data_IF_592205698775
#
_entry.id   IF_592205698775
#
_cell.length_a   1.000
_cell.length_b   1.000
_cell.length_c   1.000
_cell.angle_alpha   90.00
_cell.angle_beta   90.00
_cell.angle_gamma   90.00
#
_symmetry.space_group_name_H-M   'P 1'
#
loop_
_entity.id
_entity.type
_entity.pdbx_description
1 polymer ?
#
# COMPACT_ATOMS: atom_id res chain seq x y z
N UNK A 1 -8.72 -15.88 11.03
CA UNK A 1 -9.66 -16.98 9.44
C UNK A 1 -9.03 -18.54 9.10
N UNK A 2 -9.62 -19.55 9.51
CA UNK A 2 -9.63 -20.39 9.11
C UNK A 2 -9.40 -20.37 7.39
N UNK A 3 -8.52 -21.93 6.58
CA UNK A 3 -7.93 -21.87 5.28
C UNK A 3 -9.10 -21.51 4.00
N UNK A 4 -10.39 -22.42 4.84
CA UNK A 4 -11.68 -22.71 3.96
C UNK A 4 -11.97 -21.01 3.62
N UNK A 5 -12.32 -20.43 4.93
CA UNK A 5 -13.02 -19.36 4.69
C UNK A 5 -11.49 -17.87 3.72
N UNK A 6 -10.63 -18.20 3.86
CA UNK A 6 -9.80 -17.46 2.93
C UNK A 6 -10.30 -17.97 1.97
N UNK A 7 -10.70 -19.24 1.08
CA UNK A 7 -10.92 -19.04 -0.30
C UNK A 7 -12.22 -18.93 -0.84
N UNK A 8 -13.58 -18.49 0.62
CA UNK A 8 -14.63 -18.05 0.40
C UNK A 8 -14.28 -16.39 0.17
N UNK A 9 -13.45 -16.28 1.05
CA UNK A 9 -13.05 -14.03 0.64
C UNK A 9 -12.47 -14.23 -0.18
N UNK A 10 -11.93 -14.79 -1.01
CA UNK A 10 -11.13 -14.69 -2.66
C UNK A 10 -12.13 -14.50 -3.32
N UNK A 11 -13.23 -15.83 -3.31
CA UNK A 11 -14.47 -15.48 -4.10
C UNK A 11 -15.22 -14.16 -4.30
N UNK A 12 -15.46 -13.65 -2.79
CA UNK A 12 -16.27 -12.33 -2.67
C UNK A 12 -15.57 -11.19 -2.45
N UNK A 13 -14.16 -11.38 -3.19
CA UNK A 13 -13.52 -10.21 -3.40
C UNK A 13 -13.57 -10.27 -4.75
N UNK A 14 -12.81 -11.29 -5.28
CA UNK A 14 -13.03 -11.49 -6.87
C UNK A 14 -14.38 -10.85 -7.70
N UNK A 15 -15.68 -11.37 -6.88
CA UNK A 15 -16.70 -10.70 -7.13
C UNK A 15 -17.21 -9.21 -6.98
N UNK A 16 -16.33 -9.12 -5.93
CA UNK A 16 -16.44 -7.06 -5.85
C UNK A 16 -15.96 -6.47 -6.53
N UNK A 17 -14.79 -7.12 -6.77
CA UNK A 17 -13.62 -6.28 -8.28
C UNK A 17 -14.59 -6.04 -9.58
N UNK A 18 -15.32 -6.85 -9.81
CA UNK A 18 -16.29 -7.10 -11.05
C UNK A 18 -17.66 -6.51 -10.87
N UNK A 19 -17.76 -5.48 -10.23
CA UNK A 19 -19.04 -4.68 -9.81
C UNK A 19 -18.66 -3.36 -10.51
N UNK A 20 -19.70 -3.09 -11.38
CA UNK A 20 -19.54 -1.84 -12.05
C UNK A 20 -20.06 -0.35 -10.82
N UNK A 21 -20.03 -0.65 -9.85
CA UNK A 21 -20.44 0.26 -8.73
C UNK A 21 -19.07 1.22 -8.40
N UNK A 22 -17.73 0.44 -8.90
CA UNK A 22 -16.39 1.10 -8.31
C UNK A 22 -16.02 1.33 -9.71
N UNK A 23 -16.80 1.97 -10.96
CA UNK A 23 -16.50 2.19 -11.84
C UNK A 23 -15.85 3.97 -11.60
N UNK A 24 -14.57 4.22 -11.95
CA UNK A 24 -13.68 5.67 -11.95
C UNK A 24 -13.01 5.52 -10.16
N UNK A 25 -13.59 4.81 -9.49
CA UNK A 25 -12.76 4.90 -8.22
C UNK A 25 -11.18 3.97 -8.53
N UNK A 26 -10.12 3.98 -7.34
CA UNK A 26 -9.07 3.07 -7.47
C UNK A 26 -9.50 1.69 -6.51
N UNK A 27 -9.50 0.82 -6.79
CA UNK A 27 -9.94 -0.48 -6.13
C UNK A 27 -8.42 -1.27 -5.61
N UNK A 28 -8.15 -1.02 -3.90
CA UNK A 28 -7.14 -1.39 -3.64
C UNK A 28 -7.41 -3.08 -3.22
N UNK A 29 -6.31 -3.86 -2.80
CA UNK A 29 -7.01 -5.30 -2.23
C UNK A 29 -5.79 -5.63 -1.26
N UNK A 30 -6.32 -5.80 0.29
CA UNK A 30 -5.25 -6.01 1.25
C UNK A 30 -5.27 -7.69 1.01
N UNK A 31 -3.78 -7.91 0.50
CA UNK A 31 -3.79 -9.16 0.42
C UNK A 31 -3.33 -9.70 1.90
N UNK A 32 -3.03 -11.31 2.41
CA UNK A 32 -2.19 -11.73 3.54
C UNK A 32 -1.15 -11.50 3.07
N UNK A 33 -0.13 -11.76 4.08
CA UNK A 33 1.54 -12.04 4.15
C UNK A 33 2.11 -12.53 2.77
N UNK A 34 2.69 -12.91 1.93
CA UNK A 34 3.41 -13.45 1.51
C UNK A 34 3.56 -15.27 2.02
N UNK A 35 4.00 -15.19 2.97
CA UNK A 35 4.26 -16.57 3.63
C UNK A 35 2.80 -17.45 4.19
N UNK A 36 1.55 -16.11 4.48
CA UNK A 36 0.23 -16.92 4.70
C UNK A 36 -0.81 -16.94 3.98
N UNK A 37 0.07 -17.13 2.89
CA UNK A 37 -1.23 -17.27 1.71
C UNK A 37 -1.40 -15.55 0.92
N UNK A 38 -0.43 -14.99 0.60
CA UNK A 38 -0.36 -13.74 0.06
C UNK A 38 -0.59 -14.10 -1.35
N UNK A 39 0.10 -15.01 -2.21
CA UNK A 39 0.31 -15.81 -3.29
C UNK A 39 -0.81 -16.29 -4.39
N UNK A 40 -1.49 -16.74 -3.00
CA UNK A 40 -2.82 -17.66 -3.57
C UNK A 40 -3.88 -16.04 -3.75
N UNK A 41 -4.02 -15.00 -2.84
CA UNK A 41 -4.54 -14.00 -2.75
C UNK A 41 -4.06 -12.98 -4.16
N UNK A 42 -3.20 -13.19 -4.57
CA UNK A 42 -2.61 -12.31 -5.81
C UNK A 42 -3.22 -13.23 -6.96
N UNK A 43 -2.95 -14.27 -6.69
CA UNK A 43 -3.63 -15.27 -8.23
C UNK A 43 -4.91 -15.49 -7.97
N UNK A 44 -5.84 -14.65 -6.84
CA UNK A 44 -7.49 -14.86 -7.35
C UNK A 44 -7.87 -13.26 -7.64
N UNK A 45 -6.98 -12.31 -7.18
CA UNK A 45 -7.38 -11.55 -7.54
C UNK A 45 -7.20 -10.40 -8.53
N UNK A 46 -5.63 -10.39 -8.93
CA UNK A 46 -5.13 -10.35 -10.25
C UNK A 46 -5.60 -10.25 -11.60
N UNK A 47 -6.30 -11.24 -11.81
CA UNK A 47 -7.61 -11.64 -12.94
C UNK A 47 -8.94 -10.62 -13.15
N UNK A 48 -9.37 -10.05 -12.10
CA UNK A 48 -10.26 -8.76 -11.83
C UNK A 48 -9.85 -7.39 -11.99
N UNK A 49 -8.69 -7.46 -12.00
CA UNK A 49 -7.89 -6.24 -12.43
C UNK A 49 -7.80 -4.83 -11.29
N UNK A 50 -7.89 -5.22 -9.96
CA UNK A 50 -7.56 -4.33 -8.99
C UNK A 50 -6.14 -3.12 -9.58
N UNK A 51 -6.65 -2.01 -8.97
CA UNK A 51 -5.50 -1.10 -9.34
C UNK A 51 -4.64 -1.11 -8.27
N UNK A 52 -4.66 -1.71 -7.37
CA UNK A 52 -3.16 -2.25 -6.29
C UNK A 52 -3.89 -2.84 -5.68
N UNK A 53 -2.51 -3.85 -5.15
CA UNK A 53 -2.22 -4.84 -3.65
C UNK A 53 -2.19 -4.02 -2.61
N UNK A 54 -2.41 -4.17 -1.17
CA UNK A 54 -1.66 -3.76 -0.28
C UNK A 54 -1.25 -4.39 0.33
N UNK A 55 0.30 -4.57 0.26
CA UNK A 55 1.04 -5.72 1.24
C UNK A 55 1.37 -5.17 2.67
N UNK A 56 0.95 -6.15 3.67
CA UNK A 56 0.78 -6.42 5.28
C UNK A 56 2.37 -6.74 5.40
N UNK A 57 2.91 -6.26 6.60
CA UNK A 57 3.64 -6.00 7.34
C UNK A 57 5.39 -6.29 6.43
N UNK A 58 5.50 -5.23 5.42
CA UNK A 58 6.28 -5.16 4.41
C UNK A 58 7.79 -4.72 5.37
N UNK A 59 8.69 -5.28 5.06
CA UNK A 59 10.09 -5.05 6.11
C UNK A 59 11.45 -4.60 5.60
N UNK A 60 11.40 -5.25 3.98
CA UNK A 60 12.61 -5.11 3.42
C UNK A 60 11.64 -4.71 1.68
N UNK A 61 13.26 -4.43 1.04
CA UNK A 61 13.05 -4.51 -0.32
C UNK A 61 12.70 -6.06 -1.10
N UNK A 62 12.93 -7.17 -0.16
CA UNK A 62 12.79 -8.57 -0.85
C UNK A 62 11.63 -8.69 -1.20
N UNK A 63 10.53 -7.97 0.58
CA UNK A 63 9.04 -8.28 0.32
C UNK A 63 8.27 -7.55 -1.30
N UNK A 64 9.06 -6.57 -1.13
CA UNK A 64 8.29 -5.80 -2.10
C UNK A 64 8.98 -6.66 -3.56
N UNK A 65 9.84 -6.99 -3.72
CA UNK A 65 10.81 -7.85 -5.11
C UNK A 65 9.48 -9.26 -5.22
N UNK A 66 9.44 -9.69 -4.50
CA UNK A 66 8.74 -11.06 -4.13
C UNK A 66 7.24 -10.81 -4.37
N UNK A 67 6.65 -9.49 -4.52
CA UNK A 67 5.70 -9.86 -4.43
C UNK A 67 5.14 -8.93 -5.88
N UNK A 68 6.07 -7.90 -6.26
CA UNK A 68 5.97 -7.69 -7.61
C UNK A 68 6.38 -8.91 -8.95
N UNK A 69 7.08 -10.08 -8.57
CA UNK A 69 7.41 -11.20 -8.87
C UNK A 69 6.17 -12.11 -9.32
N UNK A 70 5.68 -12.28 -8.03
CA UNK A 70 4.00 -12.81 -8.08
C UNK A 70 3.04 -11.74 -8.73
N UNK A 71 3.11 -10.87 -9.03
CA UNK A 71 2.57 -9.84 -9.61
C UNK A 71 2.52 -9.70 -11.15
N UNK A 72 3.96 -10.36 -11.13
CA UNK A 72 4.47 -10.30 -12.90
C UNK A 72 3.66 -11.60 -13.62
N UNK A 73 3.74 -12.84 -12.56
CA UNK A 73 3.32 -13.90 -13.40
C UNK A 73 1.75 -13.92 -13.20
N UNK A 74 0.60 -13.41 -12.44
CA UNK A 74 -0.46 -13.42 -12.31
C UNK A 74 -0.83 -12.77 -13.63
N UNK A 75 -0.09 -11.23 -13.93
CA UNK A 75 -0.88 -10.87 -14.88
C UNK A 75 -0.57 -10.88 -16.28
N UNK A 76 0.71 -11.97 -16.58
CA UNK A 76 0.88 -13.12 -17.49
C UNK A 76 -0.21 -14.17 -17.21
N UNK A 77 -0.18 -14.59 -16.95
CA UNK A 77 -1.21 -15.51 -17.19
C UNK A 77 -3.10 -15.21 -17.61
N UNK A 78 -2.91 -14.21 -16.90
CA UNK A 78 -4.20 -13.35 -17.46
C UNK A 78 -4.16 -12.47 -18.20
N UNK A 79 -3.60 -12.12 -19.32
CA UNK A 79 -3.15 -11.14 -20.38
C UNK A 79 -3.36 -10.09 -19.80
N UNK A 80 -3.23 -9.50 -18.36
CA UNK A 80 -3.52 -7.93 -18.24
C UNK A 80 -2.65 -6.42 -18.86
N UNK A 81 -2.80 -5.83 -18.93
CA UNK A 81 -2.15 -4.86 -19.84
C UNK A 81 -1.66 -3.91 -19.19
N UNK A 82 -2.68 -3.66 -18.05
CA UNK A 82 -1.94 -3.26 -17.36
C UNK A 82 -1.58 -3.70 -16.12
N UNK A 83 -0.36 -2.60 -15.19
CA UNK A 83 0.41 -3.03 -14.58
C UNK A 83 -0.31 -2.96 -12.57
N UNK A 84 -0.94 -3.86 -11.57
CA UNK A 84 -1.08 -3.52 -10.58
C UNK A 84 -0.12 -3.09 -9.36
N UNK A 85 -0.68 -1.83 -8.58
CA UNK A 85 0.39 -1.43 -8.20
C UNK A 85 0.96 -1.76 -6.90
N UNK A 86 1.70 -1.39 -6.09
CA UNK A 86 1.93 -1.74 -4.64
C UNK A 86 1.51 -1.08 -3.72
N UNK A 87 0.88 -1.29 -2.68
CA UNK A 87 0.79 -0.13 -1.74
C UNK A 87 1.76 -1.05 -0.34
N UNK A 88 2.90 -0.77 0.35
CA UNK A 88 3.54 -1.61 1.66
C UNK A 88 2.72 -1.03 2.46
N UNK A 89 1.93 -2.07 3.44
CA UNK A 89 1.67 -1.56 4.84
C UNK A 89 2.81 -1.62 5.90
N UNK A 90 3.30 -0.57 6.47
CA UNK A 90 4.43 -0.05 7.46
C UNK A 90 3.36 -0.49 9.09
N UNK A 91 3.99 -1.87 9.35
CA UNK A 91 2.89 -1.70 10.46
C UNK A 91 4.06 -2.56 11.77
N UNK A 92 5.22 -2.32 11.23
CA UNK A 92 6.53 -2.69 12.32
C UNK A 92 7.88 -1.80 12.44
N UNK A 93 8.35 -1.73 13.54
CA UNK A 93 9.54 -0.71 13.71
C UNK A 93 10.47 -0.80 12.72
N UNK A 94 10.41 -2.48 12.11
CA UNK A 94 11.95 -2.77 11.36
C UNK A 94 11.66 -2.02 10.21
N UNK A 95 10.32 -2.37 9.66
CA UNK A 95 9.15 -1.23 8.25
C UNK A 95 9.38 -0.34 8.47
N UNK A 96 9.16 0.38 9.59
CA UNK A 96 9.31 1.79 9.68
C UNK A 96 10.96 2.42 9.06
N UNK A 97 12.06 1.45 9.77
CA UNK A 97 13.41 2.03 9.63
C UNK A 97 13.74 1.62 8.16
N UNK A 98 12.99 0.76 7.14
CA UNK A 98 13.60 1.11 6.27
C UNK A 98 12.54 1.66 5.27
N UNK A 99 11.50 2.24 5.76
CA UNK A 99 10.40 2.78 5.25
C UNK A 99 10.91 3.53 3.50
N UNK A 100 11.77 4.09 3.50
CA UNK A 100 12.58 4.84 2.51
C UNK A 100 13.24 3.66 0.97
N UNK A 101 13.74 2.97 1.41
CA UNK A 101 14.23 2.02 0.80
C UNK A 101 13.48 0.79 0.55
N UNK A 102 12.46 0.66 0.89
CA UNK A 102 10.58 0.27 0.51
C UNK A 102 10.11 0.98 -0.32
N UNK A 103 9.73 2.25 -0.33
CA UNK A 103 9.66 2.66 -0.96
C UNK A 103 10.46 3.40 -2.59
N UNK A 104 11.92 2.93 -2.64
CA UNK A 104 12.31 2.98 -4.30
C UNK A 104 12.60 1.55 -4.47
N UNK A 105 12.27 0.82 -3.98
CA UNK A 105 12.38 -0.90 -4.08
C UNK A 105 11.47 -0.83 -5.88
N UNK A 106 10.49 -0.61 -5.94
CA UNK A 106 10.25 -0.83 -7.33
C UNK A 106 9.09 0.35 -7.92
N UNK A 107 9.25 0.72 -8.97
CA UNK A 107 8.46 1.74 -9.62
C UNK A 107 6.22 1.67 -9.62
N UNK A 108 6.46 0.28 -9.12
CA UNK A 108 4.99 -0.48 -8.46
C UNK A 108 4.25 0.32 -7.09
N UNK A 109 5.64 0.97 -6.65
CA UNK A 109 5.20 1.46 -5.18
C UNK A 109 4.87 2.98 -5.51
N UNK A 110 3.48 3.38 -4.99
CA UNK A 110 3.16 4.64 -5.36
C UNK A 110 2.81 5.38 -3.66
N UNK A 111 2.95 4.42 -3.12
CA UNK A 111 1.86 4.76 -1.73
C UNK A 111 2.52 3.98 -0.47
N UNK A 112 2.87 4.60 0.49
CA UNK A 112 3.06 4.24 2.01
C UNK A 112 1.93 4.18 2.82
N UNK A 113 1.65 2.85 3.33
CA UNK A 113 0.37 3.06 4.82
C UNK A 113 1.45 3.11 5.91
N UNK A 114 0.40 3.45 6.65
CA UNK A 114 0.84 3.48 8.56
C UNK A 114 -0.53 2.28 8.99
N UNK A 115 0.16 1.28 8.65
CA UNK A 115 -0.90 0.22 10.09
C UNK A 115 -0.53 0.23 12.00
N UNK A 116 -0.96 1.52 12.03
CA UNK A 116 -1.05 1.94 12.94
C UNK A 116 -1.26 1.18 14.52
N UNK A 117 -2.18 0.12 14.63
CA UNK A 117 -2.54 -0.66 15.50
C UNK A 117 -1.53 -2.19 15.30
N UNK A 118 -1.10 -2.99 14.47
CA UNK A 118 -0.10 -3.85 14.83
C UNK A 118 1.64 -3.00 14.86
N UNK A 119 1.73 -1.66 14.30
CA UNK A 119 2.79 -1.01 14.93
C UNK A 119 2.95 -0.47 16.04
N UNK A 120 1.96 -0.24 17.01
CA UNK A 120 1.45 -0.05 18.30
C UNK A 120 2.08 -1.27 19.21
N UNK A 121 1.22 -2.28 18.84
CA UNK A 121 1.40 -3.80 19.37
C UNK A 121 2.68 -3.99 19.11
N UNK A 122 3.31 -4.08 18.06
CA UNK A 122 4.80 -3.95 18.16
C UNK A 122 5.47 -3.46 18.54
N UNK A 123 5.17 -2.56 19.21
CA UNK A 123 5.79 -1.50 20.09
C UNK A 123 6.07 -1.67 21.57
N UNK A 124 5.33 -2.64 22.09
CA UNK A 124 4.32 -3.09 23.15
C UNK A 124 4.25 -2.02 24.18
N UNK A 125 3.09 -1.34 23.52
CA UNK A 125 1.99 -0.10 23.40
C UNK A 125 0.91 -0.10 23.41
N UNK A 126 0.11 0.94 23.73
CA UNK A 126 -1.75 0.87 23.23
C UNK A 126 -1.30 2.20 22.75
N UNK A 127 -2.92 2.09 21.54
CA UNK A 127 -3.19 3.54 21.27
C UNK A 127 -3.83 4.28 21.93
N UNK A 128 -3.48 5.44 22.33
CA UNK A 128 -4.44 6.58 22.62
C UNK A 128 -5.35 6.95 21.81
N UNK A 129 -5.98 8.22 21.96
CA UNK A 129 -7.04 9.00 21.36
C UNK A 129 -6.09 9.96 20.45
N UNK A 130 -5.13 10.62 21.68
CA UNK A 130 -4.62 11.40 21.07
C UNK A 130 -3.41 11.07 19.91
N UNK A 131 -3.25 9.79 19.69
CA UNK A 131 -2.21 9.35 18.78
C UNK A 131 -0.72 9.70 19.10
N UNK A 132 -0.65 9.81 20.13
CA UNK A 132 1.08 10.80 20.42
C UNK A 132 2.06 9.65 20.17
N UNK A 133 1.45 8.22 20.35
CA UNK A 133 2.41 7.65 19.93
C UNK A 133 2.98 6.90 18.45
N UNK A 134 2.35 7.50 17.85
CA UNK A 134 2.50 7.38 16.43
C UNK A 134 2.71 8.64 15.49
N UNK A 135 3.25 9.77 16.49
CA UNK A 135 3.82 11.02 15.87
C UNK A 135 5.02 10.46 15.53
N UNK A 136 6.18 10.07 15.50
CA UNK A 136 7.18 9.75 14.85
C UNK A 136 6.91 8.87 13.89
N UNK A 137 6.28 7.75 14.00
CA UNK A 137 6.15 6.96 12.83
C UNK A 137 5.33 7.75 11.48
N UNK A 138 4.06 8.51 11.84
CA UNK A 138 3.42 9.44 10.69
C UNK A 138 5.01 10.33 10.06
N UNK A 139 5.59 10.88 10.97
CA UNK A 139 6.64 12.24 10.45
C UNK A 139 7.60 11.43 9.26
N UNK A 140 8.10 10.25 10.09
CA UNK A 140 9.05 9.21 9.22
C UNK A 140 8.80 8.94 7.74
N UNK A 141 7.28 7.51 7.81
CA UNK A 141 6.32 7.18 6.61
C UNK A 141 5.97 8.68 5.87
N UNK A 142 5.62 10.04 6.37
CA UNK A 142 5.61 11.15 5.23
C UNK A 142 6.87 11.78 4.64
N UNK A 143 7.88 11.81 5.55
CA UNK A 143 9.11 11.89 5.29
C UNK A 143 9.83 11.09 4.18
N UNK A 144 9.69 9.93 3.89
CA UNK A 144 10.37 8.80 3.01
C UNK A 144 9.46 8.70 1.90
N UNK A 145 7.95 8.92 1.87
CA UNK A 145 7.02 8.85 0.82
C UNK A 145 7.69 10.19 0.05
N UNK A 146 7.72 11.65 0.05
CA UNK A 146 8.25 12.89 -0.12
C UNK A 146 9.21 12.46 -0.79
N UNK A 147 10.61 12.00 -0.13
CA UNK A 147 11.65 11.73 -0.69
C UNK A 147 11.65 11.15 -1.56
N UNK A 148 10.73 10.29 -1.79
CA UNK A 148 10.52 8.98 -2.93
C UNK A 148 9.84 9.47 -4.41
N UNK A 149 9.47 10.67 -3.51
CA UNK A 149 7.82 11.29 -4.64
C UNK A 149 6.60 10.18 -4.87
N UNK A 150 6.48 9.85 -3.74
CA UNK A 150 4.98 8.93 -3.98
C UNK A 150 4.30 9.52 -2.57
N UNK A 151 3.06 9.49 -2.69
CA UNK A 151 1.93 9.23 -1.46
C UNK A 151 2.08 8.79 -0.12
N UNK A 152 1.62 9.41 0.95
CA UNK A 152 1.52 7.99 2.14
C UNK A 152 -0.15 8.46 2.69
N UNK A 153 0.01 7.36 3.47
CA UNK A 153 -1.46 7.29 4.14
C UNK A 153 -1.73 6.51 5.35
N UNK A 154 -2.25 7.17 6.51
CA UNK A 154 -2.22 6.91 7.62
C UNK A 154 -3.52 5.65 7.88
N UNK A 155 -3.62 5.07 8.69
CA UNK A 155 -4.82 4.53 9.00
C UNK A 155 -5.34 5.08 10.26
N UNK A 156 -6.98 4.60 9.58
CA UNK A 156 -8.09 5.24 10.14
C UNK A 156 -7.53 5.00 11.77
N UNK A 157 -8.38 6.57 12.49
CA UNK A 157 -8.53 6.12 14.14
C UNK A 157 -9.95 5.25 14.48
N UNK A 158 -9.06 4.01 15.33
CA UNK A 158 -10.31 3.10 15.62
C UNK A 158 -11.58 3.76 16.84
N UNK A 159 -10.69 4.54 17.14
CA UNK A 159 -12.10 5.29 17.86
C UNK A 159 -12.89 6.14 17.68
N UNK A 160 -14.23 5.79 16.95
CA UNK A 160 -15.52 6.53 16.61
C UNK A 160 -15.97 7.88 17.93
N UNK A 161 -15.28 8.98 17.42
CA UNK A 161 -15.53 10.09 17.83
C UNK A 161 -15.74 11.43 16.46
N UNK A 162 -16.43 10.33 15.43
CA UNK A 162 -15.97 12.09 14.72
C UNK A 162 -17.99 12.83 14.81
N UNK A 163 -17.31 13.80 15.15
CA UNK A 163 -18.34 14.64 15.13
C UNK A 163 -18.76 14.67 13.27
N UNK A 164 -19.95 14.79 13.18
CA UNK A 164 -20.48 14.53 11.97
C UNK A 164 -20.11 15.89 10.87
N UNK A 165 -19.15 15.88 10.02
CA UNK A 165 -18.28 16.76 9.54
C UNK A 165 -17.04 17.20 9.25
N UNK A 166 -16.02 15.81 9.77
CA UNK A 166 -14.66 16.40 9.66
C UNK A 166 -14.30 14.90 9.06
N UNK A 167 -14.04 15.05 7.79
CA UNK A 167 -12.78 14.00 7.20
C UNK A 167 -11.83 14.88 6.95
N UNK A 168 -11.16 15.04 8.02
CA UNK A 168 -9.56 15.94 7.47
C UNK A 168 -8.41 14.07 6.91
N UNK A 169 -8.88 14.13 5.76
CA UNK A 169 -7.20 13.64 5.26
C UNK A 169 -6.92 14.84 5.08
N UNK A 170 -5.45 14.23 5.72
CA UNK A 170 -4.17 15.27 5.35
C UNK A 170 -3.71 14.65 4.43
N UNK A 171 -4.30 15.21 3.22
CA UNK A 171 -4.13 15.34 1.84
C UNK A 171 -3.51 16.53 1.69
N UNK A 172 -2.04 16.88 2.45
CA UNK A 172 -1.15 18.30 2.21
C UNK A 172 -1.28 18.12 0.52
N UNK A 173 -2.06 19.00 0.17
CA UNK A 173 -1.92 19.25 -1.46
C UNK A 173 -0.70 19.31 -2.04
N UNK A 174 0.60 18.65 -2.26
CA UNK A 174 1.02 19.24 -3.24
C UNK A 174 0.96 19.62 -4.18
N UNK A 175 1.47 21.38 -4.53
CA UNK A 175 1.10 21.84 -5.86
C UNK A 175 0.67 20.78 -6.96
N UNK A 176 -0.21 21.26 -7.72
CA UNK A 176 0.67 20.03 -8.70
C UNK A 176 1.35 21.01 -9.84
N UNK A 177 2.70 20.62 -9.55
CA UNK A 177 4.01 21.17 -10.42
C UNK A 177 3.62 20.22 -11.34
N UNK A 178 2.56 21.12 -12.69
CA UNK A 178 2.97 20.56 -13.57
C UNK A 178 3.89 19.50 -14.21
N UNK A 179 3.20 18.02 -14.82
CA UNK A 179 4.53 17.31 -15.04
C UNK A 179 4.93 17.68 -16.69
N UNK A 180 4.93 19.06 -16.64
CA UNK A 180 6.03 19.38 -17.84
C UNK A 180 6.90 20.01 -17.57
N UNK A 181 7.95 19.36 -18.42
CA UNK A 181 9.33 19.71 -18.18
C UNK A 181 10.26 19.63 -17.28
N UNK A 182 10.69 18.02 -17.26
CA UNK A 182 12.06 18.07 -16.83
C UNK A 182 13.15 17.90 -18.07
N UNK A 183 13.88 18.61 -18.45
CA UNK A 183 14.96 18.72 -19.51
C UNK A 183 15.36 17.79 -19.31
N UNK A 184 15.58 16.81 -20.32
CA UNK A 184 16.38 15.44 -20.52
C UNK A 184 17.62 15.85 -20.78
N UNK A 185 18.02 15.29 -19.79
CA UNK A 185 20.03 15.35 -19.28
C UNK A 185 20.47 14.50 -20.10
N UNK A 186 20.69 14.78 -21.93
CA UNK A 186 21.83 14.21 -22.64
C UNK A 186 22.93 14.50 -22.30
N UNK A 187 23.43 12.99 -22.08
CA UNK A 187 24.76 12.67 -21.98
C UNK A 187 25.55 12.86 -22.88
N UNK A 188 26.67 14.06 -22.85
CA UNK A 188 27.38 14.01 -23.87
C UNK A 188 28.71 13.39 -23.96
N UNK A 189 28.50 12.21 -24.71
CA UNK A 189 29.78 11.15 -24.66
C UNK A 189 31.59 12.21 -25.40
N UNK A 190 32.16 12.16 -24.64
CA UNK A 190 33.42 12.42 -25.37
C UNK A 190 34.02 10.93 -25.40
#
# INVERSE_FOLDING_TARGET
MSPAEKDAARLLVASALKERCYAGVERAVRINTLATGGEADIAAVVPCRPDAVMLPKTESIDDIRACEALLEEAEAACGAAKKTLIMPLIETPMGLARCLEIALASKRVTLLSLGGEDYTASLGTQRTREGRELIFARGMLANAAAAAGIDSIDAPSPIPTIPKGSFSTLRTPVPSASRESLPSIRAKSA
#
